data_IF_590942435873
#
_entry.id   IF_590942435873
#
_cell.length_a   1.000
_cell.length_b   1.000
_cell.length_c   1.000
_cell.angle_alpha   90.00
_cell.angle_beta   90.00
_cell.angle_gamma   90.00
#
_symmetry.space_group_name_H-M   'P 1'
#
loop_
_entity.id
_entity.type
_entity.pdbx_description
1 polymer ?
#
# COMPACT_ATOMS: atom_id res chain seq x y z
N UNK A 1 22.10 -3.34 14.95
CA UNK A 1 21.18 -3.80 13.80
C UNK A 1 20.62 -4.99 13.17
N UNK A 2 19.52 -4.78 12.38
CA UNK A 2 19.09 -6.17 11.99
C UNK A 2 20.11 -6.28 11.21
N UNK A 3 20.06 -7.80 10.52
CA UNK A 3 20.93 -8.21 9.32
C UNK A 3 19.81 -8.56 8.50
N UNK A 4 20.47 -8.21 7.34
CA UNK A 4 19.41 -8.07 6.00
C UNK A 4 19.29 -9.53 5.60
N UNK A 5 17.77 -10.12 5.20
CA UNK A 5 17.73 -11.55 5.09
C UNK A 5 17.73 -11.53 3.64
N UNK A 6 18.84 -11.37 2.85
CA UNK A 6 19.08 -11.46 1.17
C UNK A 6 18.27 -12.56 0.61
N UNK A 7 17.54 -13.74 1.14
CA UNK A 7 16.98 -15.07 0.43
C UNK A 7 15.88 -14.51 0.33
N UNK A 8 15.37 -13.65 1.08
CA UNK A 8 14.36 -12.88 1.11
C UNK A 8 13.95 -12.03 0.26
N UNK A 9 14.80 -11.00 0.10
CA UNK A 9 15.01 -10.32 -0.33
C UNK A 9 15.40 -9.76 -1.50
N UNK A 10 15.72 -11.01 -2.35
CA UNK A 10 15.36 -11.76 -3.80
C UNK A 10 14.02 -11.88 -4.27
N UNK A 11 13.23 -12.79 -3.59
CA UNK A 11 12.17 -12.82 -3.45
C UNK A 11 11.16 -11.79 -3.97
N UNK A 12 11.17 -10.70 -2.52
CA UNK A 12 10.39 -9.59 -2.85
C UNK A 12 10.43 -7.88 -3.47
N UNK A 13 12.07 -8.36 -3.92
CA UNK A 13 12.41 -6.85 -4.67
C UNK A 13 11.69 -7.02 -5.96
N UNK A 14 11.29 -7.79 -6.89
CA UNK A 14 10.33 -7.55 -7.74
C UNK A 14 8.58 -7.07 -7.41
N UNK A 15 8.02 -7.21 -6.25
CA UNK A 15 6.87 -6.84 -5.79
C UNK A 15 7.09 -5.72 -5.33
N UNK A 16 8.16 -5.16 -4.80
CA UNK A 16 8.11 -3.82 -4.58
C UNK A 16 9.23 -2.71 -5.37
N UNK A 17 9.51 -3.42 -6.69
CA UNK A 17 9.47 -2.67 -8.02
C UNK A 17 8.41 -2.71 -8.60
N UNK A 18 6.87 -3.52 -8.35
CA UNK A 18 5.66 -3.25 -8.98
C UNK A 18 4.61 -2.62 -8.36
N UNK A 19 4.80 -2.48 -7.00
CA UNK A 19 4.13 -1.85 -5.78
C UNK A 19 4.95 0.20 -6.12
N UNK A 20 5.52 -0.43 -6.42
CA UNK A 20 6.24 1.48 -6.25
C UNK A 20 5.91 2.20 -7.49
N UNK A 21 4.58 1.27 -8.75
CA UNK A 21 4.50 1.64 -10.20
C UNK A 21 3.48 3.05 -9.97
N UNK A 22 2.32 2.49 -8.87
CA UNK A 22 0.99 3.56 -8.84
C UNK A 22 1.50 4.71 -8.18
N UNK A 23 2.03 4.63 -6.77
CA UNK A 23 2.43 5.94 -6.04
C UNK A 23 3.54 7.25 -6.66
N UNK A 24 4.14 6.22 -7.91
CA UNK A 24 4.88 7.27 -9.01
C UNK A 24 4.54 7.99 -10.40
N UNK A 25 3.47 7.11 -10.58
CA UNK A 25 2.82 7.03 -11.75
C UNK A 25 1.72 8.34 -11.74
N UNK A 26 1.37 9.45 -10.83
CA UNK A 26 0.88 10.88 -10.30
C UNK A 26 2.00 11.87 -10.45
N UNK A 27 3.49 11.69 -9.77
CA UNK A 27 4.06 12.63 -9.83
C UNK A 27 4.61 12.49 -11.21
N UNK A 28 5.17 11.28 -12.04
CA UNK A 28 5.58 11.48 -13.45
C UNK A 28 4.41 11.83 -14.67
N UNK A 29 3.52 11.78 -14.33
CA UNK A 29 2.85 12.39 -15.13
C UNK A 29 2.40 13.97 -15.14
N UNK A 30 2.70 14.42 -14.01
CA UNK A 30 2.40 16.20 -13.35
C UNK A 30 3.68 16.48 -13.96
N UNK A 31 5.49 15.78 -14.16
CA UNK A 31 6.24 15.94 -14.89
C UNK A 31 6.20 15.90 -16.50
N UNK A 32 4.92 15.36 -17.25
CA UNK A 32 4.61 15.43 -18.79
C UNK A 32 5.18 14.59 -19.12
N UNK A 33 5.66 12.93 -18.35
CA UNK A 33 6.27 11.74 -19.42
C UNK A 33 5.39 11.01 -19.93
N UNK A 34 4.18 11.10 -19.43
CA UNK A 34 3.09 10.27 -19.41
C UNK A 34 1.54 11.10 -19.10
N UNK A 35 0.44 10.88 -19.88
CA UNK A 35 -1.20 11.39 -18.94
C UNK A 35 -1.06 10.36 -18.17
N UNK A 36 -1.79 10.42 -16.80
CA UNK A 36 -2.17 9.84 -15.80
C UNK A 36 -2.91 8.39 -16.22
N UNK A 37 -4.16 8.49 -16.95
CA UNK A 37 -4.67 7.40 -18.08
C UNK A 37 -3.87 6.56 -18.86
N UNK A 38 -2.70 6.97 -19.68
CA UNK A 38 -1.61 6.00 -19.94
C UNK A 38 -0.91 5.70 -19.28
N UNK A 39 -0.45 6.05 -17.89
CA UNK A 39 0.14 5.37 -16.98
C UNK A 39 -0.60 4.21 -16.62
N UNK A 40 -2.04 4.53 -16.27
CA UNK A 40 -3.34 3.49 -16.00
C UNK A 40 -3.11 2.34 -16.79
N UNK A 41 -3.27 2.42 -17.88
CA UNK A 41 -3.28 1.22 -19.47
C UNK A 41 -2.13 0.75 -19.34
N UNK A 42 -0.69 1.54 -18.99
CA UNK A 42 0.45 0.69 -19.42
C UNK A 42 1.47 0.48 -18.34
N UNK A 43 1.16 0.74 -17.18
CA UNK A 43 1.66 0.73 -16.04
C UNK A 43 1.23 0.11 -14.62
N UNK A 44 0.09 0.80 -13.98
CA UNK A 44 -0.36 0.62 -12.80
C UNK A 44 -1.15 -0.49 -13.10
N UNK A 45 -2.08 -0.55 -14.09
CA UNK A 45 -3.14 -2.02 -14.80
C UNK A 45 -2.41 -3.31 -14.88
N UNK A 46 -1.20 -3.15 -15.56
CA UNK A 46 0.19 -4.55 -15.75
C UNK A 46 0.53 -4.49 -14.32
N UNK A 47 0.87 -3.39 -13.32
CA UNK A 47 1.43 -3.70 -12.01
C UNK A 47 0.63 -4.51 -11.29
N UNK A 48 -0.09 -4.21 -11.26
CA UNK A 48 -1.53 -4.66 -10.16
C UNK A 48 -1.93 -5.89 -10.51
N UNK A 49 -1.83 -6.36 -11.82
CA UNK A 49 -1.99 -7.60 -12.35
C UNK A 49 -0.99 -8.59 -12.18
N UNK A 50 0.13 -7.99 -12.36
CA UNK A 50 1.60 -8.83 -12.16
C UNK A 50 1.69 -9.62 -10.50
N UNK A 51 1.29 -8.06 -9.48
CA UNK A 51 0.92 -8.15 -7.88
C UNK A 51 0.26 -9.51 -7.65
N UNK A 52 -0.82 -9.18 -8.46
CA UNK A 52 -2.02 -10.46 -8.25
C UNK A 52 -1.63 -11.67 -8.32
N UNK A 53 -0.97 -11.65 -9.74
CA UNK A 53 -0.57 -13.28 -9.99
C UNK A 53 0.88 -13.48 -9.22
N UNK A 54 1.41 -12.67 -8.47
CA UNK A 54 2.67 -13.03 -7.86
C UNK A 54 2.04 -13.60 -6.00
N UNK A 55 1.04 -13.18 -5.24
CA UNK A 55 -0.27 -13.97 -4.50
C UNK A 55 -0.62 -14.98 -5.26
N UNK A 56 -1.56 -15.27 -6.04
CA UNK A 56 -1.69 -16.28 -6.50
C UNK A 56 -1.22 -17.41 -6.75
N UNK A 57 0.13 -17.29 -7.01
CA UNK A 57 1.30 -18.23 -7.75
C UNK A 57 2.31 -18.34 -6.47
N UNK A 58 2.02 -17.80 -5.18
CA UNK A 58 2.68 -17.68 -3.92
C UNK A 58 1.44 -18.72 -3.38
N UNK A 59 0.59 -18.71 -3.59
CA UNK A 59 -0.92 -19.57 -2.81
C UNK A 59 -0.48 -20.54 -3.26
N UNK A 60 -0.70 -21.08 -4.25
CA UNK A 60 -0.55 -22.23 -5.10
C UNK A 60 0.67 -23.24 -4.86
N UNK A 61 1.80 -23.09 -4.85
CA UNK A 61 2.94 -23.49 -4.49
C UNK A 61 3.46 -23.06 -3.14
N UNK A 62 2.53 -23.61 -1.94
CA UNK A 62 2.96 -23.12 -0.82
C UNK A 62 3.69 -22.00 -0.50
N UNK A 63 3.87 -20.91 -0.79
CA UNK A 63 5.08 -20.08 -0.33
C UNK A 63 4.08 -18.87 -0.07
N UNK A 64 3.98 -19.37 1.62
CA UNK A 64 2.70 -18.45 2.12
C UNK A 64 3.52 -17.54 2.85
N UNK A 65 4.27 -17.20 2.82
CA UNK A 65 5.09 -15.99 3.80
C UNK A 65 4.77 -15.03 2.69
N UNK A 66 5.65 -14.98 1.01
CA UNK A 66 5.13 -13.96 0.36
C UNK A 66 3.75 -13.53 0.32
N UNK A 67 3.14 -14.74 -0.12
CA UNK A 67 1.94 -14.18 0.06
C UNK A 67 1.64 -12.91 0.46
N UNK A 68 1.44 -13.71 2.18
CA UNK A 68 1.15 -12.81 3.35
C UNK A 68 1.52 -11.76 3.42
N UNK A 69 2.75 -11.00 3.53
CA UNK A 69 3.51 -9.72 3.64
C UNK A 69 2.80 -8.66 2.58
N UNK A 70 2.58 -9.61 0.99
CA UNK A 70 1.81 -8.79 0.06
C UNK A 70 0.31 -8.28 0.24
N UNK A 71 -0.48 -9.17 0.43
CA UNK A 71 -1.59 -9.42 0.77
C UNK A 71 -2.25 -8.84 2.06
N UNK A 72 -1.15 -8.66 3.56
CA UNK A 72 -0.87 -7.64 4.89
C UNK A 72 -0.59 -6.65 4.28
N UNK A 73 0.30 -6.29 3.61
CA UNK A 73 0.75 -4.73 3.29
C UNK A 73 -0.81 -4.05 2.61
N UNK A 74 -1.18 -4.96 1.15
CA UNK A 74 -2.31 -4.01 0.82
C UNK A 74 -3.52 -3.94 1.13
N UNK A 75 -3.81 -4.58 1.83
CA UNK A 75 -4.82 -4.38 2.92
C UNK A 75 -4.87 -3.11 3.97
N UNK A 76 -3.64 -3.39 4.74
CA UNK A 76 -3.14 -2.86 5.85
C UNK A 76 -2.90 -0.82 5.01
N UNK A 77 -2.70 -0.96 4.16
CA UNK A 77 -2.86 0.33 3.06
C UNK A 77 -3.43 0.89 3.27
N UNK A 78 -4.42 0.00 2.20
CA UNK A 78 -5.72 0.59 1.77
C UNK A 78 -6.56 0.93 3.10
N UNK A 79 -6.64 0.10 4.01
CA UNK A 79 -7.33 0.84 5.46
C UNK A 79 -6.68 2.04 6.37
N UNK A 80 -5.05 2.08 5.79
CA UNK A 80 -4.73 3.03 6.33
C UNK A 80 -4.99 4.20 5.94
N UNK A 81 -5.60 4.55 4.53
CA UNK A 81 -5.86 5.54 3.93
C UNK A 81 -6.82 6.28 4.13
N UNK A 82 -7.65 4.97 4.60
CA UNK A 82 -9.45 5.75 5.39
C UNK A 82 -8.56 7.03 6.72
N UNK A 83 -7.82 6.54 7.09
CA UNK A 83 -7.86 7.25 8.39
C UNK A 83 -6.38 8.60 7.83
N UNK A 84 -6.02 8.54 6.61
CA UNK A 84 -5.74 9.80 5.75
C UNK A 84 -6.90 10.55 5.73
N UNK A 85 -7.62 9.84 4.53
CA UNK A 85 -8.81 10.69 4.32
C UNK A 85 -9.77 11.64 5.35
N UNK A 86 -9.65 10.61 6.80
CA UNK A 86 -10.58 11.09 7.62
C UNK A 86 -9.85 12.73 8.16
N UNK A 87 -8.40 12.75 7.76
CA UNK A 87 -7.90 14.10 7.95
C UNK A 87 -7.70 15.33 7.19
N UNK A 88 -8.04 14.57 5.59
CA UNK A 88 -7.51 15.20 4.13
C UNK A 88 -9.03 16.05 4.08
N UNK A 89 -9.97 15.01 4.56
CA UNK A 89 -11.15 15.33 3.65
C UNK A 89 -11.81 17.10 4.71
N UNK A 90 -11.43 16.63 5.80
CA UNK A 90 -12.52 17.73 6.89
C UNK A 90 -10.92 19.12 6.31
N UNK A 91 -9.66 18.65 6.48
CA UNK A 91 -8.96 20.22 5.95
C UNK A 91 -9.36 20.54 4.33
N UNK A 92 -9.89 19.52 3.70
CA UNK A 92 -10.24 20.68 2.36
C UNK A 92 -11.86 21.19 2.47
N UNK A 93 -12.74 20.54 3.34
CA UNK A 93 -13.51 21.25 3.52
C UNK A 93 -13.66 22.81 4.38
N UNK A 94 -12.35 22.73 5.24
CA UNK A 94 -12.06 23.95 5.68
C UNK A 94 -11.37 25.15 5.13
N UNK A 95 -11.09 24.74 4.13
CA UNK A 95 -10.38 25.33 3.20
C UNK A 95 -8.83 25.54 3.09
N UNK A 96 -7.82 24.23 3.87
CA UNK A 96 -6.68 24.07 4.05
C UNK A 96 -5.77 23.45 3.12
N UNK A 97 -7.30 22.64 2.21
CA UNK A 97 -6.38 22.27 1.39
C UNK A 97 -6.86 22.34 -0.25
N UNK A 98 -6.16 22.35 -1.22
CA UNK A 98 -6.72 23.56 -2.50
C UNK A 98 -7.77 22.43 -2.96
N UNK A 99 -8.07 21.87 -3.12
CA UNK A 99 -8.85 21.09 -3.70
C UNK A 99 -9.12 19.18 -3.01
N UNK A 100 -9.84 18.61 -3.54
CA UNK A 100 -9.85 17.05 -3.23
C UNK A 100 -9.01 16.39 -4.35
N UNK A 101 -7.98 15.95 -3.74
CA UNK A 101 -6.68 15.12 -4.58
C UNK A 101 -7.37 13.68 -5.51
N UNK A 102 -8.25 12.69 -4.48
CA UNK A 102 -8.91 11.46 -5.39
C UNK A 102 -9.90 11.95 -6.23
N UNK A 103 -10.18 13.15 -6.27
CA UNK A 103 -11.06 13.27 -7.22
C UNK A 103 -10.12 14.00 -8.68
N UNK A 104 -9.65 14.62 -8.57
CA UNK A 104 -8.69 15.33 -9.38
C UNK A 104 -7.98 14.04 -10.00
N UNK A 105 -7.32 13.33 -9.39
CA UNK A 105 -6.34 12.01 -9.61
C UNK A 105 -7.53 11.06 -10.82
N UNK A 106 -8.87 10.66 -10.67
CA UNK A 106 -9.78 10.41 -11.25
C UNK A 106 -10.12 11.58 -12.55
N UNK A 107 -10.30 12.53 -12.48
CA UNK A 107 -10.38 13.18 -13.39
C UNK A 107 -9.01 13.03 -14.50
N UNK A 108 -8.15 12.86 -14.16
CA UNK A 108 -6.99 12.75 -15.06
C UNK A 108 -6.80 11.19 -15.27
N UNK A 109 -7.04 10.28 -14.78
CA UNK A 109 -7.15 9.03 -15.14
C UNK A 109 -8.49 8.33 -16.10
N UNK A 110 -9.34 9.08 -16.48
CA UNK A 110 -10.33 9.25 -17.40
C UNK A 110 -10.22 10.13 -18.64
N UNK A 111 -9.09 10.53 -18.69
CA UNK A 111 -9.26 11.65 -19.39
C UNK A 111 -10.29 12.99 -19.44
N UNK A 112 -10.64 13.29 -18.25
CA UNK A 112 -11.83 14.66 -18.63
C UNK A 112 -11.26 15.37 -18.24
N UNK A 113 -10.28 16.21 -18.60
CA UNK A 113 -9.54 17.41 -17.70
C UNK A 113 -10.84 18.43 -17.92
N UNK A 114 -11.27 18.66 -19.57
CA UNK A 114 -12.30 19.94 -19.89
C UNK A 114 -13.85 20.03 -19.45
N UNK A 115 -13.82 18.35 -19.17
CA UNK A 115 -15.06 17.83 -18.46
C UNK A 115 -15.21 17.93 -16.90
N UNK A 116 -14.38 17.87 -16.14
CA UNK A 116 -13.90 17.60 -14.73
C UNK A 116 -14.72 16.96 -14.28
N UNK A 117 -15.08 16.69 -12.88
CA UNK A 117 -15.87 15.56 -11.85
C UNK A 117 -16.22 15.14 -12.66
N UNK A 118 -17.13 13.70 -12.52
CA UNK A 118 -18.20 13.03 -12.34
C UNK A 118 -17.88 12.08 -11.49
N UNK A 119 -19.18 11.20 -11.29
CA UNK A 119 -19.62 10.03 -10.46
C UNK A 119 -18.69 9.07 -10.75
N UNK A 120 -18.39 8.56 -12.20
CA UNK A 120 -17.21 7.64 -12.49
C UNK A 120 -16.09 7.63 -11.96
N UNK A 121 -15.08 9.34 -12.68
CA UNK A 121 -13.99 10.02 -12.36
C UNK A 121 -13.33 9.98 -10.78
N UNK A 122 -14.60 10.45 -9.86
CA UNK A 122 -14.29 10.48 -8.77
C UNK A 122 -14.32 9.08 -7.81
N UNK A 123 -14.87 7.83 -8.62
CA UNK A 123 -14.89 6.67 -7.93
C UNK A 123 -13.35 5.93 -8.31
N UNK A 124 -13.03 5.85 -9.46
CA UNK A 124 -11.26 5.86 -9.89
C UNK A 124 -10.42 6.29 -9.23
N UNK A 125 -11.20 7.69 -9.21
CA UNK A 125 -9.96 8.61 -8.22
C UNK A 125 -9.81 8.16 -6.70
N UNK A 126 -10.79 7.73 -5.95
CA UNK A 126 -10.82 7.07 -4.42
C UNK A 126 -10.03 5.82 -5.16
N UNK A 127 -10.47 5.16 -5.56
CA UNK A 127 -10.19 3.46 -5.58
C UNK A 127 -8.58 3.71 -6.44
N UNK A 128 -8.03 4.60 -7.18
CA UNK A 128 -6.54 4.99 -7.32
C UNK A 128 -5.83 5.39 -6.46
N UNK A 129 -6.73 6.26 -5.10
CA UNK A 129 -5.79 6.33 -3.94
C UNK A 129 -5.73 5.37 -2.87
N UNK A 130 -7.15 4.63 -2.76
CA UNK A 130 -7.13 3.48 -2.22
C UNK A 130 -5.83 2.39 -2.82
N UNK A 131 -5.70 2.24 -3.96
CA UNK A 131 -4.64 1.51 -4.38
C UNK A 131 -3.13 2.58 -4.26
N UNK A 132 -2.73 3.21 -4.10
CA UNK A 132 -1.30 4.11 -3.73
C UNK A 132 -0.90 3.75 -2.44
N UNK A 133 -2.20 3.88 -1.16
CA UNK A 133 -1.95 3.14 0.03
C UNK A 133 -2.10 2.17 0.21
N UNK A 134 -2.71 1.03 -0.34
CA UNK A 134 -2.28 -0.55 -0.57
C UNK A 134 -0.60 -0.71 -0.84
N UNK A 135 -0.37 -0.28 -2.09
CA UNK A 135 1.27 0.42 -2.74
C UNK A 135 2.39 0.54 -1.26
N UNK A 136 2.18 1.96 -0.88
CA UNK A 136 2.79 2.09 0.26
C UNK A 136 2.61 0.86 0.88
N UNK A 137 1.64 0.68 1.62
CA UNK A 137 1.22 -0.55 2.99
C UNK A 137 2.19 -1.93 2.02
N UNK A 138 2.06 -2.45 1.09
CA UNK A 138 3.00 -3.27 0.47
C UNK A 138 4.53 -3.19 0.99
N UNK A 139 4.83 -1.82 0.26
CA UNK A 139 6.24 -1.12 0.21
C UNK A 139 6.75 -1.65 2.08
N UNK A 140 5.91 -1.19 2.97
CA UNK A 140 6.50 -1.10 4.14
C UNK A 140 6.37 -2.26 4.74
N UNK A 141 5.78 -2.86 4.33
CA UNK A 141 5.87 -4.55 4.57
C UNK A 141 6.65 -5.72 4.09
N UNK A 142 7.32 -5.52 2.87
CA UNK A 142 8.42 -5.63 2.57
C UNK A 142 9.31 -4.83 3.06
N UNK A 143 9.71 -4.05 3.41
CA UNK A 143 10.72 -3.67 3.78
C UNK A 143 11.18 -4.19 5.63
N UNK A 144 9.78 -4.28 5.87
CA UNK A 144 9.81 -4.60 7.22
C UNK A 144 10.27 -6.22 7.25
N UNK A 145 10.09 -6.94 6.48
CA UNK A 145 10.18 -8.61 6.28
C UNK A 145 11.63 -8.56 5.97
N UNK A 146 12.52 -7.77 4.91
CA UNK A 146 13.91 -7.98 4.68
C UNK A 146 14.57 -7.10 5.70
N UNK A 147 14.13 -6.72 6.66
CA UNK A 147 14.81 -6.32 7.89
C UNK A 147 15.31 -4.64 7.73
N UNK A 148 15.16 -4.10 6.86
CA UNK A 148 15.43 -2.49 6.56
C UNK A 148 14.55 -1.98 7.79
N UNK A 149 13.45 -2.06 8.31
CA UNK A 149 12.62 -1.47 9.30
C UNK A 149 12.22 -1.99 10.17
N UNK A 150 11.94 -1.97 11.23
CA UNK A 150 10.71 -2.63 12.09
C UNK A 150 9.03 -2.11 12.24
N UNK A 151 8.23 -3.91 12.43
CA UNK A 151 7.05 -3.39 12.43
C UNK A 151 6.07 -2.46 13.64
N UNK A 152 7.17 -1.98 13.84
CA UNK A 152 6.05 -0.44 15.03
C UNK A 152 5.89 0.95 14.61
N UNK A 153 4.92 1.03 15.55
CA UNK A 153 4.07 2.40 15.13
C UNK A 153 5.17 3.68 14.50
N UNK A 154 6.05 3.84 15.14
CA UNK A 154 7.53 4.59 15.37
C UNK A 154 8.06 4.71 13.73
N UNK A 155 8.30 3.27 13.45
CA UNK A 155 9.14 3.38 12.41
C UNK A 155 7.48 3.53 10.95
N UNK A 156 6.58 3.29 11.23
CA UNK A 156 5.40 3.37 10.23
C UNK A 156 4.97 4.62 10.09
N UNK A 157 4.44 5.70 11.23
CA UNK A 157 4.82 6.91 11.51
C UNK A 157 5.82 7.63 10.60
N UNK A 158 6.86 7.28 10.95
CA UNK A 158 8.21 7.90 9.99
C UNK A 158 7.92 7.98 8.88
N UNK A 159 7.47 6.63 8.24
CA UNK A 159 7.88 5.76 6.74
C UNK A 159 6.16 6.92 6.00
N UNK A 160 5.02 7.13 7.00
CA UNK A 160 3.72 7.95 6.59
C UNK A 160 4.47 9.50 6.56
N UNK A 161 4.92 9.60 7.20
CA UNK A 161 5.90 11.38 7.69
C UNK A 161 6.35 11.63 6.15
N UNK A 162 7.63 10.51 6.18
CA UNK A 162 8.19 10.76 4.66
C UNK A 162 7.82 11.22 3.39
N UNK A 163 7.10 9.73 3.29
CA UNK A 163 5.67 10.06 2.00
C UNK A 163 4.92 11.64 1.88
N UNK A 164 4.49 11.75 3.09
CA UNK A 164 4.22 13.20 3.09
C UNK A 164 4.81 14.39 2.94
N UNK A 165 6.22 14.47 3.19
CA UNK A 165 7.30 15.15 2.61
C UNK A 165 7.37 14.78 1.18
N UNK A 166 7.48 13.39 0.76
CA UNK A 166 7.79 12.98 -0.60
C UNK A 166 6.65 14.13 -1.30
N UNK A 167 5.56 14.24 -1.06
CA UNK A 167 4.17 14.67 -1.60
C UNK A 167 4.36 15.98 -1.62
N UNK A 168 4.19 16.96 -0.61
CA UNK A 168 4.97 18.03 -0.72
C UNK A 168 6.07 18.32 -1.06
N UNK A 169 7.16 17.72 -1.45
CA UNK A 169 8.88 17.84 -2.61
C UNK A 169 7.85 18.02 -3.72
N UNK A 170 7.33 17.08 -4.03
CA UNK A 170 6.91 16.14 -5.31
C UNK A 170 6.22 17.37 -6.52
N UNK A 171 7.01 17.36 -8.16
CA UNK A 171 5.71 18.01 -8.93
C UNK A 171 4.33 17.65 -8.61
N UNK A 172 3.73 17.05 -8.31
CA UNK A 172 1.95 17.05 -7.58
C UNK A 172 1.62 18.40 -7.24
N UNK A 173 2.40 18.88 -6.14
CA UNK A 173 1.82 19.91 -5.44
C UNK A 173 2.60 21.15 -6.44
N UNK A 174 3.60 21.26 -6.93
CA UNK A 174 4.32 22.29 -7.93
C UNK A 174 3.48 22.50 -8.72
N UNK A 175 2.90 21.76 -9.59
CA UNK A 175 2.29 21.76 -10.87
C UNK A 175 0.95 22.08 -10.63
N UNK A 176 0.44 22.11 -8.95
CA UNK A 176 -0.91 22.74 -8.79
C UNK A 176 -0.53 24.26 -8.07
N UNK A 177 0.21 24.75 -8.34
CA UNK A 177 0.93 26.05 -7.79
C UNK A 177 0.83 26.54 -6.57
N UNK A 178 1.53 25.37 -5.99
CA UNK A 178 1.97 25.17 -3.98
C UNK A 178 3.49 25.44 -4.00
N UNK A 179 3.89 25.37 -5.08
CA UNK A 179 5.45 25.53 -5.14
C UNK A 179 6.42 24.68 -4.33
N UNK A 180 7.48 25.07 -3.98
CA UNK A 180 8.00 23.35 -3.35
C UNK A 180 7.68 23.94 -1.67
N UNK A 181 7.54 22.29 -1.32
CA UNK A 181 7.05 22.34 -0.24
C UNK A 181 5.29 22.55 0.37
N UNK A 182 5.20 23.34 -0.93
CA UNK A 182 3.60 23.39 -0.80
C UNK A 182 3.40 25.13 -0.19
N UNK A 183 4.58 25.85 0.01
CA UNK A 183 4.44 27.12 0.66
C UNK A 183 3.73 28.28 0.52
N UNK A 184 2.54 28.15 -1.11
CA UNK A 184 2.15 28.88 -1.76
C UNK A 184 0.55 28.76 -1.54
N UNK A 185 0.72 27.39 -0.96
CA UNK A 185 -0.59 27.08 -0.04
C UNK A 185 -0.77 27.16 1.01
N UNK A 186 0.36 27.89 2.02
CA UNK A 186 0.16 28.20 3.59
C UNK A 186 0.65 26.89 4.03
N UNK A 187 0.92 26.95 5.34
CA UNK A 187 1.55 26.66 6.43
C UNK A 187 0.20 25.20 6.82
N UNK A 188 -1.04 25.70 6.75
CA UNK A 188 -2.15 24.55 7.29
C UNK A 188 -2.10 23.66 5.98
N UNK A 189 -1.89 23.85 4.99
CA UNK A 189 -1.90 23.03 3.78
C UNK A 189 -0.92 21.90 4.32
N UNK A 190 0.55 22.36 4.60
CA UNK A 190 1.46 20.96 4.82
C UNK A 190 1.22 20.65 6.05
N UNK A 191 0.50 21.50 7.38
CA UNK A 191 0.03 20.11 8.42
C UNK A 191 -1.06 19.41 7.89
N UNK A 192 -1.52 20.05 7.33
CA UNK A 192 -2.79 18.61 7.16
C UNK A 192 -2.42 17.65 6.14
N UNK A 193 -1.39 18.02 5.39
CA UNK A 193 -0.45 16.76 4.61
C UNK A 193 0.30 15.67 6.05
N UNK A 194 1.38 16.90 6.35
CA UNK A 194 1.79 15.89 7.69
C UNK A 194 1.35 15.04 8.62
N UNK A 195 -0.40 16.04 9.04
CA UNK A 195 -0.43 15.16 10.12
C UNK A 195 -1.36 13.75 9.65
N UNK A 196 -2.12 13.74 8.41
CA UNK A 196 -2.59 12.80 7.70
C UNK A 196 -2.14 11.52 7.06
N UNK A 197 -0.42 11.91 6.82
CA UNK A 197 0.15 10.95 6.41
C UNK A 197 1.05 10.17 7.91
N UNK A 198 1.21 11.03 9.04
CA UNK A 198 1.23 10.71 10.02
C UNK A 198 0.30 9.40 10.84
N UNK A 199 -1.09 9.61 10.60
CA UNK A 199 -2.16 9.29 10.75
C UNK A 199 -2.23 7.67 9.97
N UNK A 200 -1.98 7.75 8.63
CA UNK A 200 -2.10 6.73 7.92
C UNK A 200 -0.51 5.97 8.59
N UNK A 201 0.44 6.48 8.58
CA UNK A 201 1.59 5.46 9.25
C UNK A 201 1.13 4.53 10.42
N UNK A 202 0.04 5.28 11.56
CA UNK A 202 0.04 4.82 12.81
C UNK A 202 -1.24 3.32 12.73
N UNK A 203 -1.90 4.03 11.57
CA UNK A 203 -3.00 2.67 11.22
C UNK A 203 -2.35 1.75 10.74
N UNK A 204 -1.28 2.09 9.21
CA UNK A 204 -0.57 1.09 8.54
C UNK A 204 -0.55 -0.16 9.47
N UNK A 205 0.62 0.70 10.76
CA UNK A 205 1.53 -0.04 11.70
C UNK A 205 0.11 -1.45 12.68
N UNK A 206 -0.74 -0.65 12.78
CA UNK A 206 -2.10 -1.52 13.95
C UNK A 206 -2.40 -2.82 12.73
N UNK A 207 -3.03 -1.85 11.49
CA UNK A 207 -3.83 -3.10 10.94
C UNK A 207 -2.45 -4.20 10.32
N UNK A 208 -1.66 -3.70 9.77
CA UNK A 208 -0.21 -4.84 9.09
C UNK A 208 0.10 -5.92 10.60
N UNK A 209 -0.56 -5.21 12.06
CA UNK A 209 -0.06 -5.96 12.85
C UNK A 209 -1.18 -7.50 13.26
N UNK A 210 -2.05 -6.71 12.98
CA UNK A 210 -3.70 -7.44 13.34
C UNK A 210 -3.51 -8.12 12.31
N UNK A 211 -3.42 -8.24 10.59
CA UNK A 211 -3.62 -8.68 9.82
C UNK A 211 -2.34 -10.07 9.82
N UNK A 212 -1.49 -10.17 10.44
CA UNK A 212 -0.30 -10.69 10.35
C UNK A 212 -0.04 -11.50 12.27
N UNK A 213 -0.96 -11.09 12.44
CA UNK A 213 -0.75 -11.86 14.06
C UNK A 213 -2.19 -12.99 13.73
N UNK A 214 -2.96 -12.71 12.95
CA UNK A 214 -4.12 -13.51 12.80
C UNK A 214 -4.22 -14.68 11.57
N UNK A 215 -2.75 -14.22 10.94
CA UNK A 215 -2.59 -15.35 10.17
C UNK A 215 -1.70 -16.31 10.99
N UNK A 216 -0.63 -15.88 11.71
CA UNK A 216 -0.21 -16.97 12.34
C UNK A 216 -0.81 -17.92 13.11
N UNK A 217 -1.85 -17.10 13.87
CA UNK A 217 -2.37 -18.40 14.64
C UNK A 217 -3.90 -19.39 14.20
N UNK A 218 -4.00 -18.85 13.21
CA UNK A 218 -4.39 -20.16 12.00
C UNK A 218 -3.42 -20.83 11.71
N UNK A 219 -2.59 -20.95 11.39
CA UNK A 219 -1.35 -21.73 10.89
C UNK A 219 -1.07 -22.87 11.79
N UNK A 220 -1.00 -22.22 13.30
CA UNK A 220 -0.35 -22.92 14.70
C UNK A 220 -1.83 -24.18 14.64
N UNK A 221 -2.76 -24.17 14.30
CA UNK A 221 -4.31 -24.84 14.74
C UNK A 221 -3.83 -26.01 13.75
N UNK A 222 -3.80 -25.67 12.63
CA UNK A 222 -3.94 -26.96 11.48
C UNK A 222 -3.02 -28.12 11.38
N UNK A 223 -2.32 -28.18 12.75
CA UNK A 223 -1.11 -29.08 12.14
C UNK A 223 -1.56 -30.80 13.02
N UNK A 224 -2.73 -30.80 14.06
CA UNK A 224 -3.17 -31.71 14.47
C UNK A 224 -3.82 -32.77 13.92
N UNK A 225 -4.67 -32.47 12.70
CA UNK A 225 -5.19 -33.62 12.10
C UNK A 225 -4.69 -34.21 11.53
N UNK A 226 -3.80 -33.85 11.01
CA UNK A 226 -3.27 -35.28 9.58
C UNK A 226 -2.18 -36.42 10.62
N UNK A 227 -2.24 -36.23 11.48
CA UNK A 227 -0.63 -37.14 12.68
C UNK A 227 -1.33 -38.33 13.12
N UNK A 228 -2.90 -37.85 13.24
CA UNK A 228 -3.80 -38.86 14.24
C UNK A 228 -4.66 -40.04 13.22
N UNK A 229 -4.60 -39.83 11.93
CA UNK A 229 -5.27 -40.40 10.75
C UNK A 229 -4.35 -41.58 10.82
N UNK A 230 -3.27 -42.02 10.49
CA UNK A 230 -2.49 -42.81 10.25
C UNK A 230 -1.45 -43.93 11.59
N UNK A 231 -1.66 -43.37 12.68
CA UNK A 231 -1.68 -44.47 13.94
C UNK A 231 -2.47 -45.39 14.24
N UNK A 232 -3.85 -45.11 13.80
CA UNK A 232 -4.61 -46.47 14.26
C UNK A 232 -4.58 -47.72 12.92
N UNK A 233 -4.42 -48.81 13.40
CA UNK A 233 -4.42 -49.79 12.63
C UNK A 233 -2.63 -50.62 12.14
N UNK A 234 -2.36 -50.82 13.03
CA UNK A 234 -1.53 -51.46 12.96
C UNK A 234 -2.07 -52.62 13.80
N UNK A 235 -2.64 -53.59 13.42
CA UNK A 235 -3.32 -54.92 14.08
C UNK A 235 -1.92 -55.92 14.36
N UNK A 236 -1.10 -56.24 15.16
CA UNK A 236 -0.20 -57.26 15.81
C UNK A 236 -0.80 -58.54 15.01
N UNK A 237 -0.84 -59.82 14.20
CA UNK A 237 -1.46 -61.18 14.17
C UNK A 237 -0.44 -61.73 15.37
N UNK A 238 -1.24 -62.38 15.92
CA UNK A 238 -1.26 -63.71 16.92
C UNK A 238 -0.94 -64.79 16.55
N UNK A 239 0.67 -64.58 16.54
CA UNK A 239 1.21 -66.17 16.59
C UNK A 239 0.47 -67.68 17.21
N UNK A 240 -0.02 -68.58 16.24
CA UNK A 240 -0.17 -69.49 16.99
C UNK A 240 0.45 -70.99 15.99
#
# INVERSE_FOLDING_TARGET
MPLIDWNRALHLLPALALASIAPNAFPAAQLGYATLHELALYAILPSFAILLATVAWSFLNARLGTARVIAAGALAGMLATLALEAIRYPGFLLGWMPGNLPELMGVLLLDRFSEGPSIESTIAGFAYHAWNGASFGIIFAILAEIGIVRRTSIWAVGYGVLIGVGFLASPVVQSLGGGFLGVEFGWRFAATVLVAHAAFGFALSTALRMALFYSRRVTRIAPSRLSDASSAVVVRPETR
#
